data_IF_199872275689
#
_entry.id   IF_199872275689
#
_cell.length_a   1.000
_cell.length_b   1.000
_cell.length_c   1.000
_cell.angle_alpha   90.00
_cell.angle_beta   90.00
_cell.angle_gamma   90.00
#
_symmetry.space_group_name_H-M   'P 1'
#
loop_
_entity.id
_entity.type
_entity.pdbx_description
1 polymer ?
#
# COMPACT_ATOMS: atom_id res chain seq x y z
N UNK A 1 2.73 2.38 24.62
CA UNK A 1 2.77 1.52 23.15
C UNK A 1 3.46 2.81 22.33
N UNK A 2 2.72 4.25 22.26
CA UNK A 2 3.01 5.42 21.44
C UNK A 2 4.36 5.55 21.08
N UNK A 3 5.11 5.60 22.33
CA UNK A 3 6.59 5.78 21.93
C UNK A 3 7.44 4.63 21.79
N UNK A 4 7.31 3.47 21.77
CA UNK A 4 7.77 2.50 20.95
C UNK A 4 7.76 2.42 19.41
N UNK A 5 6.06 2.72 19.14
CA UNK A 5 6.18 2.38 17.40
C UNK A 5 6.37 3.64 17.11
N UNK A 6 6.84 4.98 18.07
CA UNK A 6 6.96 6.40 17.28
C UNK A 6 8.60 6.31 17.07
N UNK A 7 9.44 5.21 18.20
CA UNK A 7 10.91 4.91 17.67
C UNK A 7 10.59 4.35 16.68
N UNK A 8 10.17 3.01 16.59
CA UNK A 8 10.07 2.02 14.97
C UNK A 8 10.15 2.58 14.26
N UNK A 9 9.08 3.71 13.67
CA UNK A 9 8.62 4.30 12.80
C UNK A 9 10.09 5.84 12.55
N UNK A 10 10.72 6.11 13.73
CA UNK A 10 11.77 7.15 13.45
C UNK A 10 13.11 6.22 13.17
N UNK A 11 12.96 5.09 13.35
CA UNK A 11 14.69 4.31 13.43
C UNK A 11 14.09 4.17 11.77
N UNK A 12 12.99 3.42 11.46
CA UNK A 12 12.94 3.25 9.47
C UNK A 12 13.01 4.57 9.04
N UNK A 13 12.78 5.50 9.44
CA UNK A 13 13.19 6.80 8.32
C UNK A 13 14.39 6.96 8.34
N UNK A 14 15.07 7.25 9.73
CA UNK A 14 16.81 7.15 9.66
C UNK A 14 17.68 5.52 8.62
N UNK A 15 16.87 4.90 8.85
CA UNK A 15 17.72 3.71 8.03
C UNK A 15 17.54 3.96 6.22
N UNK A 16 16.27 4.64 6.06
CA UNK A 16 15.75 4.85 4.77
C UNK A 16 16.44 6.54 4.21
N UNK A 17 16.81 7.02 5.26
CA UNK A 17 17.58 8.02 4.85
C UNK A 17 18.77 8.05 4.59
N UNK A 18 19.86 6.90 5.54
CA UNK A 18 21.31 6.40 5.26
C UNK A 18 20.77 5.41 3.87
N UNK A 19 19.86 5.06 3.08
CA UNK A 19 19.85 3.88 1.83
C UNK A 19 19.68 5.15 1.06
N UNK A 20 19.08 6.76 1.19
CA UNK A 20 18.63 7.22 0.27
C UNK A 20 20.28 7.80 -0.25
N UNK A 21 20.98 7.99 0.64
CA UNK A 21 22.23 8.64 0.04
C UNK A 21 23.51 7.41 -0.63
N UNK A 22 22.81 6.55 -0.73
CA UNK A 22 23.32 5.31 -1.34
C UNK A 22 22.78 5.19 -2.62
N UNK A 23 21.94 6.62 -3.22
CA UNK A 23 21.38 6.78 -4.44
C UNK A 23 20.49 5.09 -5.55
N UNK A 24 20.06 4.18 -4.41
CA UNK A 24 19.57 2.83 -4.74
C UNK A 24 18.10 3.67 -4.23
N UNK A 25 17.47 3.62 -5.40
CA UNK A 25 15.62 3.95 -5.01
C UNK A 25 15.27 2.88 -4.67
N UNK A 26 15.28 2.11 -3.14
CA UNK A 26 13.74 1.09 -2.79
C UNK A 26 12.55 1.42 -3.12
N UNK A 27 12.56 0.68 -4.74
CA UNK A 27 11.41 0.30 -4.97
C UNK A 27 10.56 -1.32 -4.48
N UNK A 28 9.59 -0.52 -3.87
CA UNK A 28 9.37 -1.99 -3.22
C UNK A 28 8.04 -2.91 -3.97
N UNK A 29 7.95 -4.27 -3.80
CA UNK A 29 6.81 -4.73 -4.65
C UNK A 29 5.64 -5.04 -3.71
N UNK A 30 4.17 -4.71 -4.18
CA UNK A 30 3.32 -5.31 -3.35
C UNK A 30 2.60 -6.03 -4.37
N UNK A 31 1.87 -6.96 -3.51
CA UNK A 31 0.37 -7.12 -4.52
C UNK A 31 -0.57 -7.29 -3.98
N UNK A 32 -1.68 -6.34 -5.01
CA UNK A 32 -3.08 -6.12 -4.57
C UNK A 32 -3.68 -7.58 -4.81
N UNK A 33 -4.50 -7.95 -3.71
CA UNK A 33 -5.24 -9.51 -3.68
C UNK A 33 -6.69 -8.96 -4.20
N UNK A 34 -7.49 -9.00 -5.17
CA UNK A 34 -8.76 -8.66 -5.49
C UNK A 34 -9.42 -9.97 -4.89
N UNK A 35 -10.26 -9.99 -3.85
CA UNK A 35 -10.97 -10.95 -3.10
C UNK A 35 -11.97 -11.49 -3.98
N UNK A 36 -11.94 -10.18 -4.69
CA UNK A 36 -14.11 -10.95 -5.42
C UNK A 36 -13.46 -11.74 -7.10
N UNK A 37 -12.23 -11.53 -7.47
CA UNK A 37 -12.54 -12.11 -8.89
C UNK A 37 -11.08 -12.87 -9.06
N UNK A 38 -10.41 -12.91 -8.18
CA UNK A 38 -9.09 -14.12 -8.09
C UNK A 38 -8.19 -13.27 -8.84
N UNK A 39 -8.19 -12.03 -9.51
CA UNK A 39 -6.87 -11.26 -9.85
C UNK A 39 -5.95 -10.75 -9.26
N UNK A 40 -4.78 -11.29 -9.06
CA UNK A 40 -3.64 -10.80 -8.29
C UNK A 40 -2.98 -9.87 -8.81
N UNK A 41 -3.27 -8.17 -8.81
CA UNK A 41 -2.54 -7.45 -9.05
C UNK A 41 -0.82 -6.89 -8.57
N UNK A 42 -0.01 -6.99 -9.26
CA UNK A 42 1.30 -6.72 -8.67
C UNK A 42 1.78 -5.26 -8.85
N UNK A 43 2.19 -4.56 -8.38
CA UNK A 43 2.21 -3.28 -8.69
C UNK A 43 3.75 -2.39 -8.06
N UNK A 44 4.59 -1.67 -8.26
CA UNK A 44 6.05 -1.76 -8.06
C UNK A 44 5.87 0.29 -7.92
N UNK A 45 5.98 0.62 -6.77
CA UNK A 45 6.22 1.58 -6.15
C UNK A 45 7.39 1.85 -5.57
N UNK A 46 8.05 3.59 -5.28
CA UNK A 46 8.57 3.66 -4.48
C UNK A 46 8.35 3.90 -2.91
N UNK A 47 8.75 3.58 -2.01
CA UNK A 47 8.50 3.80 -0.42
C UNK A 47 7.83 5.35 0.12
N UNK A 48 8.38 6.39 -0.82
CA UNK A 48 8.17 7.61 -0.11
C UNK A 48 6.69 7.74 -1.32
N UNK A 49 6.44 7.28 -2.20
CA UNK A 49 4.90 7.63 -3.44
C UNK A 49 3.73 6.88 -2.21
N UNK A 50 3.03 7.91 -2.53
CA UNK A 50 1.70 8.01 -1.58
C UNK A 50 0.96 6.84 -2.22
N UNK A 51 0.20 5.87 -1.51
CA UNK A 51 -0.90 4.97 -1.94
C UNK A 51 -1.39 5.22 -2.78
N UNK A 52 -2.21 6.15 -2.97
CA UNK A 52 -3.33 7.46 -3.70
C UNK A 52 -3.16 6.63 -5.18
N UNK A 53 -1.51 6.87 -5.59
CA UNK A 53 -1.72 6.55 -7.12
C UNK A 53 -1.58 5.27 -7.40
N UNK A 54 -1.39 4.00 -6.40
CA UNK A 54 -1.09 2.85 -6.26
C UNK A 54 -3.11 2.38 -6.60
N UNK A 55 -3.48 2.52 -5.57
CA UNK A 55 -5.44 2.59 -5.89
C UNK A 55 -5.43 3.13 -6.78
N UNK A 56 -5.12 4.23 -7.29
CA UNK A 56 -5.74 5.02 -8.73
C UNK A 56 -5.82 4.26 -9.67
N UNK A 57 -4.61 3.71 -10.12
CA UNK A 57 -3.90 2.66 -10.50
C UNK A 57 -4.87 1.25 -10.84
N UNK A 58 -5.10 0.64 -9.75
CA UNK A 58 -5.82 -0.64 -9.17
C UNK A 58 -7.45 -0.03 -9.52
N UNK A 59 -7.92 0.80 -9.64
CA UNK A 59 -9.23 1.14 -10.17
C UNK A 59 -9.28 1.47 -11.51
N UNK A 60 -8.42 2.02 -11.85
CA UNK A 60 -8.56 2.09 -13.49
C UNK A 60 -8.49 0.67 -14.53
N UNK A 61 -7.29 -0.24 -13.60
CA UNK A 61 -6.73 -1.57 -14.05
C UNK A 61 -8.57 -2.23 -13.90
N UNK A 62 -9.18 -2.40 -12.77
CA UNK A 62 -10.02 -3.39 -12.77
C UNK A 62 -10.94 -2.52 -13.08
N UNK A 63 -11.17 -1.46 -13.21
CA UNK A 63 -12.45 -0.69 -13.65
C UNK A 63 -13.24 -0.64 -12.44
N UNK A 64 -12.62 -0.37 -11.30
CA UNK A 64 -13.76 -0.52 -9.99
C UNK A 64 -13.85 0.70 -9.72
N UNK A 65 -14.92 1.51 -8.88
CA UNK A 65 -15.15 3.14 -8.52
C UNK A 65 -14.31 2.76 -7.24
N UNK A 66 -12.87 4.15 -7.61
CA UNK A 66 -12.36 4.13 -6.17
C UNK A 66 -13.11 4.18 -4.31
N UNK A 67 -14.72 5.08 -4.84
CA UNK A 67 -15.41 5.18 -3.71
C UNK A 67 -15.70 4.04 -3.44
N UNK A 68 -15.87 2.55 -4.19
CA UNK A 68 -16.35 1.56 -4.07
C UNK A 68 -15.54 0.41 -3.45
N UNK A 69 -14.15 0.99 -3.51
CA UNK A 69 -12.98 -0.02 -3.21
C UNK A 69 -12.77 0.30 -1.72
N UNK A 70 -12.33 -0.87 -0.80
CA UNK A 70 -11.71 -0.25 0.34
C UNK A 70 -10.55 -1.11 0.18
N UNK A 71 -9.47 -0.23 0.44
CA UNK A 71 -7.92 -1.22 0.67
C UNK A 71 -8.10 -1.74 2.47
N UNK A 72 -7.14 -2.42 2.38
CA UNK A 72 -6.95 -3.34 4.06
C UNK A 72 -5.75 -3.78 3.88
N UNK A 73 -4.89 -3.42 4.82
CA UNK A 73 -3.62 -4.24 5.17
C UNK A 73 -3.39 -4.44 6.20
N UNK A 74 -3.28 -5.85 6.24
CA UNK A 74 -3.20 -6.47 7.81
C UNK A 74 -4.66 -6.47 8.56
N UNK A 75 -5.72 -6.16 7.46
CA UNK A 75 -7.12 -6.14 8.20
C UNK A 75 -7.19 -4.46 8.65
N UNK A 76 -6.41 -3.63 8.39
CA UNK A 76 -6.60 -2.31 8.84
C UNK A 76 -7.06 -1.42 7.45
N UNK A 77 -7.88 -0.06 7.96
CA UNK A 77 -8.29 0.42 6.43
C UNK A 77 -6.80 1.22 5.99
N UNK A 78 -6.60 0.74 5.24
CA UNK A 78 -5.13 2.11 4.63
C UNK A 78 -5.82 3.30 4.17
N UNK A 79 -5.09 4.69 4.43
CA UNK A 79 -5.60 5.89 4.06
C UNK A 79 -4.96 5.56 2.69
N UNK A 80 -5.61 6.68 1.69
CA UNK A 80 -4.82 6.77 0.79
C UNK A 80 -3.64 7.94 0.42
N UNK A 81 -3.62 8.92 1.40
CA UNK A 81 -2.22 9.61 1.64
C UNK A 81 -1.39 8.99 2.30
N UNK A 82 -1.27 8.17 3.06
CA UNK A 82 -0.35 7.38 3.54
C UNK A 82 0.58 6.48 2.74
N UNK A 83 1.42 6.52 3.15
CA UNK A 83 3.40 5.77 2.64
C UNK A 83 3.53 4.21 2.91
N UNK A 84 3.88 4.09 2.73
CA UNK A 84 3.83 2.57 2.58
C UNK A 84 5.03 2.59 3.27
N UNK A 85 5.95 3.63 4.25
CA UNK A 85 6.63 3.54 5.19
C UNK A 85 6.35 3.33 6.35
N UNK A 86 4.95 5.07 6.16
CA UNK A 86 4.14 4.63 7.71
C UNK A 86 3.37 3.81 7.98
N UNK A 87 3.10 2.94 7.05
CA UNK A 87 2.25 1.53 7.79
C UNK A 87 3.58 0.36 7.52
N UNK A 88 4.36 0.72 7.89
CA UNK A 88 5.78 0.04 7.96
C UNK A 88 5.89 -1.36 7.20
N UNK A 89 5.24 -1.32 5.85
CA UNK A 89 4.98 -2.22 5.01
C UNK A 89 6.29 -2.79 4.25
N UNK A 90 6.45 -4.41 4.56
CA UNK A 90 7.83 -4.79 3.60
C UNK A 90 7.53 -4.90 2.68
N UNK A 91 8.65 -5.46 1.37
CA UNK A 91 8.53 -6.02 0.29
C UNK A 91 7.95 -7.13 -0.04
N UNK A 92 7.13 -7.46 -1.00
CA UNK A 92 6.20 -8.30 -1.38
C UNK A 92 4.88 -8.58 -0.12
N UNK A 93 4.70 -7.81 0.35
CA UNK A 93 3.31 -7.80 1.42
C UNK A 93 2.35 -7.85 0.39
N UNK A 94 1.07 -8.48 1.09
CA UNK A 94 0.02 -8.01 0.32
C UNK A 94 -1.04 -7.18 0.83
N UNK A 95 -2.25 -6.26 -0.31
CA UNK A 95 -3.19 -5.90 0.19
C UNK A 95 -4.31 -5.67 -0.33
N UNK A 96 -5.14 -6.26 0.49
CA UNK A 96 -6.57 -6.78 0.04
C UNK A 96 -7.40 -5.54 -0.13
N UNK A 97 -7.98 -6.04 -1.42
CA UNK A 97 -9.10 -4.88 -1.98
C UNK A 97 -10.55 -5.40 -1.72
N UNK A 98 -11.28 -4.85 -0.94
CA UNK A 98 -12.44 -5.10 -0.66
C UNK A 98 -13.67 -4.14 -1.62
N UNK A 99 -14.37 -4.50 -2.76
CA UNK A 99 -15.15 -3.86 -3.23
C UNK A 99 -16.17 -3.83 -2.74
N UNK A 100 -17.60 -2.83 -2.65
CA UNK A 100 -18.63 -3.47 -2.39
C UNK A 100 -19.34 -3.62 -3.45
N UNK A 101 -19.42 -5.19 -3.17
CA UNK A 101 -20.31 -5.63 -4.13
C UNK A 101 -21.63 -5.29 -4.81
N UNK A 102 -21.50 -4.51 -5.48
CA UNK A 102 -22.75 -3.91 -6.71
C UNK A 102 -23.04 -5.11 -7.25
N UNK A 103 -24.10 -5.83 -6.87
CA UNK A 103 -24.02 -7.04 -7.19
C UNK A 103 -25.14 -6.91 -8.34
N UNK A 104 -24.75 -6.64 -9.74
CA UNK A 104 -25.05 -7.24 -10.81
C UNK A 104 -25.62 -8.25 -10.78
N UNK A 105 -27.20 -8.21 -11.09
CA UNK A 105 -28.63 -9.34 -11.20
C UNK A 105 -28.20 -10.21 -12.26
#
# INVERSE_FOLDING_TARGET
NVTVKDAVSALILLLYSLCEIRGKGFHFFFSILAFQNGGNVHFKIKSQTPLKKLFGAYCTRTGVDPASVVFLYEGERVDPEMTPIQLEMEDGTEIDAMTQMTGGC
#
